data_IF_467374024064
#
_entry.id   IF_467374024064
#
_cell.length_a   1.000
_cell.length_b   1.000
_cell.length_c   1.000
_cell.angle_alpha   90.00
_cell.angle_beta   90.00
_cell.angle_gamma   90.00
#
_symmetry.space_group_name_H-M   'P 1'
#
loop_
_entity.id
_entity.type
_entity.pdbx_description
1 polymer ?
#
# COMPACT_ATOMS: atom_id res chain seq x y z
N UNK A 1 4.45 16.83 -11.57
CA UNK A 1 4.96 17.08 -10.07
C UNK A 1 4.84 15.87 -9.63
N UNK A 2 5.95 15.36 -8.63
CA UNK A 2 5.54 14.25 -7.83
C UNK A 2 5.54 14.81 -6.53
N UNK A 3 4.44 15.07 -6.23
CA UNK A 3 3.72 14.79 -4.64
C UNK A 3 4.85 15.11 -3.67
N UNK A 4 4.95 16.43 -3.03
CA UNK A 4 5.81 16.29 -1.77
C UNK A 4 5.56 15.14 -1.09
N UNK A 5 4.57 14.62 -0.47
CA UNK A 5 4.44 13.28 0.51
C UNK A 5 4.74 12.62 0.10
N UNK A 6 4.69 11.50 -1.23
CA UNK A 6 4.88 10.55 -2.04
C UNK A 6 6.33 9.97 -1.56
N UNK A 7 7.12 10.85 -1.90
CA UNK A 7 8.73 10.74 -1.73
C UNK A 7 8.89 10.43 -0.11
N UNK A 8 8.16 11.70 0.78
CA UNK A 8 8.16 10.95 2.41
C UNK A 8 8.04 9.75 2.93
N UNK A 9 6.65 9.72 2.47
CA UNK A 9 5.66 8.11 2.15
C UNK A 9 7.38 6.81 1.61
N UNK A 10 7.00 7.04 0.82
CA UNK A 10 8.30 6.11 0.58
C UNK A 10 9.89 5.88 1.36
N UNK A 11 9.93 6.99 1.90
CA UNK A 11 11.69 6.83 2.58
C UNK A 11 10.93 6.41 4.04
N UNK A 12 9.66 6.67 4.39
CA UNK A 12 9.09 6.04 5.49
C UNK A 12 8.91 4.78 5.33
N UNK A 13 8.31 4.58 4.66
CA UNK A 13 7.99 2.80 4.36
C UNK A 13 9.54 2.06 3.90
N UNK A 14 10.89 2.45 3.18
CA UNK A 14 11.71 2.18 3.15
C UNK A 14 12.39 2.08 4.92
N UNK A 15 12.69 2.82 5.36
CA UNK A 15 12.81 3.02 6.60
C UNK A 15 12.33 2.27 7.67
N UNK A 16 10.87 1.75 7.56
CA UNK A 16 10.69 0.81 8.39
C UNK A 16 10.64 -0.26 7.85
N UNK A 17 10.80 -1.17 6.85
CA UNK A 17 10.85 -2.49 6.24
C UNK A 17 12.05 -3.04 6.21
N UNK A 18 13.33 -1.92 5.90
CA UNK A 18 14.65 -1.85 6.42
C UNK A 18 15.41 -2.49 5.31
N UNK A 19 15.94 -3.93 5.29
CA UNK A 19 16.68 -4.61 4.15
C UNK A 19 15.86 -5.44 3.83
N UNK A 20 14.43 -5.32 4.06
CA UNK A 20 13.33 -6.19 3.04
C UNK A 20 13.25 -5.51 1.55
N UNK A 21 14.00 -5.40 0.92
CA UNK A 21 14.24 -5.04 -0.37
C UNK A 21 13.01 -5.68 -1.54
N UNK A 22 12.39 -7.23 -1.17
CA UNK A 22 11.23 -7.61 -1.68
C UNK A 22 9.62 -6.78 -1.53
N UNK A 23 9.69 -6.81 0.16
CA UNK A 23 8.84 -6.01 0.31
C UNK A 23 8.72 -4.37 -0.34
N UNK A 24 9.60 -3.75 0.11
CA UNK A 24 9.87 -2.52 -0.87
C UNK A 24 9.53 -2.82 -2.27
N UNK A 25 10.07 -3.68 -2.99
CA UNK A 25 10.25 -3.59 -4.12
C UNK A 25 8.93 -4.00 -5.00
N UNK A 26 7.80 -4.30 -4.28
CA UNK A 26 6.73 -4.65 -4.38
C UNK A 26 5.87 -3.46 -4.48
N UNK A 27 6.01 -3.03 -2.72
CA UNK A 27 5.04 -1.60 -2.87
C UNK A 27 5.44 -0.23 -4.20
N UNK A 28 6.97 -0.45 -4.37
CA UNK A 28 6.66 0.57 -5.58
C UNK A 28 6.82 -0.13 -6.68
N UNK A 29 6.39 -1.44 -7.49
CA UNK A 29 6.00 -1.54 -8.24
C UNK A 29 4.14 -1.65 -8.14
N UNK A 30 3.92 -1.48 -7.33
CA UNK A 30 2.25 -1.58 -7.10
C UNK A 30 1.90 0.10 -7.07
N UNK A 31 2.69 1.01 -6.61
CA UNK A 31 2.79 2.47 -6.70
C UNK A 31 2.89 2.66 -8.21
N UNK A 32 3.92 2.26 -8.92
CA UNK A 32 4.31 2.46 -10.31
C UNK A 32 2.67 2.38 -11.27
N UNK A 33 1.94 1.03 -11.41
CA UNK A 33 0.95 0.28 -11.63
C UNK A 33 -0.28 1.68 -11.31
N UNK A 34 -0.20 1.57 -9.65
CA UNK A 34 -1.50 2.54 -9.67
C UNK A 34 -1.85 4.33 -10.45
N UNK A 35 -0.48 5.19 -10.42
CA UNK A 35 -0.47 5.68 -11.18
C UNK A 35 -0.76 5.84 -12.71
N UNK A 36 -0.02 4.74 -13.10
CA UNK A 36 -0.15 4.20 -14.51
C UNK A 36 -2.06 3.89 -14.67
N UNK A 37 -2.82 3.59 -13.76
CA UNK A 37 -4.40 3.25 -14.09
C UNK A 37 -4.95 4.83 -13.48
N UNK A 38 -4.42 5.73 -12.68
CA UNK A 38 -4.77 6.94 -12.16
C UNK A 38 -4.79 7.68 -13.49
N UNK A 39 -3.62 7.86 -14.25
CA UNK A 39 -3.57 8.35 -15.34
C UNK A 39 -4.74 8.73 -16.52
N UNK A 40 -5.12 7.44 -16.64
CA UNK A 40 -6.33 7.24 -17.54
C UNK A 40 -7.62 7.03 -16.61
N UNK A 41 -8.21 7.26 -15.42
CA UNK A 41 -9.08 7.54 -14.82
C UNK A 41 -9.49 9.26 -13.62
N UNK A 42 -10.15 8.49 -12.68
CA UNK A 42 -10.31 9.81 -11.74
C UNK A 42 -9.49 9.17 -10.49
N UNK A 43 -9.31 9.80 -9.34
CA UNK A 43 -8.89 9.42 -8.35
C UNK A 43 -8.13 10.28 -7.58
N UNK A 44 -8.00 10.49 -6.51
CA UNK A 44 -7.02 11.32 -5.90
C UNK A 44 -5.57 11.04 -5.72
N UNK A 45 -4.74 11.38 -6.08
CA UNK A 45 -3.18 11.16 -5.97
C UNK A 45 -2.39 11.22 -5.16
N UNK A 46 -2.85 11.77 -3.82
CA UNK A 46 -2.32 11.35 -3.01
C UNK A 46 -2.61 9.96 -1.87
N UNK A 47 -4.05 9.92 -2.06
CA UNK A 47 -4.82 8.82 -1.09
C UNK A 47 -4.24 7.47 -2.03
N UNK A 48 -4.00 7.07 -3.20
CA UNK A 48 -3.38 6.23 -4.10
C UNK A 48 -2.02 6.26 -3.78
N UNK A 49 -1.17 7.72 -4.20
CA UNK A 49 -0.10 6.95 -3.81
C UNK A 49 0.37 6.21 -2.11
N UNK A 50 -0.52 7.59 -1.40
CA UNK A 50 -0.23 6.90 -0.22
C UNK A 50 -0.72 5.43 0.44
N UNK A 51 -1.66 5.06 -0.04
CA UNK A 51 -1.91 3.64 -0.40
C UNK A 51 -1.64 2.61 -0.86
N UNK A 52 -1.05 3.06 -2.20
CA UNK A 52 -0.23 2.30 -2.32
C UNK A 52 1.04 1.82 -1.91
N UNK A 53 1.76 2.64 -1.24
CA UNK A 53 3.12 2.56 -0.72
C UNK A 53 3.02 1.99 0.62
N UNK A 54 1.55 2.08 1.46
CA UNK A 54 0.93 1.26 2.65
C UNK A 54 0.73 0.16 2.97
N UNK A 55 -0.23 -0.27 1.63
CA UNK A 55 -1.16 -1.39 2.02
C UNK A 55 -0.65 -2.58 3.00
N UNK A 56 1.21 -3.25 2.39
CA UNK A 56 1.31 -4.62 2.93
C UNK A 56 2.48 -3.72 4.57
N UNK A 57 2.16 -2.61 5.02
CA UNK A 57 3.18 -1.95 5.80
C UNK A 57 3.08 -2.96 7.39
N UNK A 58 1.33 -3.61 7.28
CA UNK A 58 1.55 -4.49 8.42
C UNK A 58 1.92 -5.69 8.50
N UNK A 59 2.55 -6.17 7.50
CA UNK A 59 3.32 -7.81 7.04
C UNK A 59 4.15 -8.14 8.14
N UNK A 60 5.30 -7.01 8.56
CA UNK A 60 6.09 -7.40 9.87
C UNK A 60 5.36 -7.68 10.98
N UNK A 61 4.42 -6.62 11.40
CA UNK A 61 3.82 -6.68 12.03
C UNK A 61 3.08 -8.25 12.65
N UNK A 62 2.60 -8.22 11.26
CA UNK A 62 1.20 -9.78 11.58
C UNK A 62 2.37 -10.56 11.90
N UNK A 63 3.75 -10.73 10.77
CA UNK A 63 4.45 -12.07 11.09
C UNK A 63 5.21 -11.72 12.66
N UNK A 64 5.38 -11.03 13.33
CA UNK A 64 5.80 -10.69 14.87
C UNK A 64 4.51 -11.30 15.92
N UNK A 65 3.62 -11.35 15.31
CA UNK A 65 2.25 -11.56 16.87
C UNK A 65 1.66 -12.54 16.32
N UNK A 66 1.13 -12.74 14.85
CA UNK A 66 0.25 -14.40 14.92
C UNK A 66 1.92 -14.96 14.26
N UNK A 67 2.52 -14.82 13.74
CA UNK A 67 3.28 -15.73 13.36
C UNK A 67 3.39 -16.21 11.94
N UNK A 68 2.35 -15.65 11.30
CA UNK A 68 1.60 -15.07 9.91
C UNK A 68 1.80 -14.08 9.42
N UNK A 69 1.98 -13.96 7.84
CA UNK A 69 1.46 -12.98 6.75
C UNK A 69 0.61 -13.11 6.05
N UNK A 70 -0.54 -13.78 6.57
CA UNK A 70 -1.95 -14.21 5.86
C UNK A 70 -2.76 -12.29 6.04
N UNK A 71 -3.79 -12.52 4.72
CA UNK A 71 -3.80 -10.84 4.63
C UNK A 71 -5.09 -9.97 5.61
N UNK A 72 -5.58 -11.22 6.16
CA UNK A 72 -6.33 -10.87 7.51
C UNK A 72 -5.77 -9.99 8.43
N UNK A 73 -4.08 -10.75 8.92
CA UNK A 73 -3.82 -9.88 10.03
C UNK A 73 -3.11 -8.44 9.47
N UNK A 74 -2.40 -8.52 8.14
CA UNK A 74 -1.66 -7.50 7.79
C UNK A 74 -3.24 -6.22 7.77
N UNK A 75 -3.73 -6.44 7.37
CA UNK A 75 -5.36 -5.46 7.53
C UNK A 75 -5.69 -5.40 8.99
N UNK A 76 -5.20 -5.55 10.01
CA UNK A 76 -5.41 -5.50 11.34
C UNK A 76 -4.16 -4.74 11.77
N UNK A 77 -3.41 -4.93 11.47
CA UNK A 77 -2.05 -4.78 11.75
C UNK A 77 -1.39 -3.27 10.79
N UNK A 78 -1.96 -3.25 9.51
CA UNK A 78 -1.49 -2.35 8.68
C UNK A 78 -1.89 -0.71 9.13
N UNK A 79 -3.52 0.01 9.39
CA UNK A 79 -3.76 1.01 9.74
C UNK A 79 -3.19 1.45 10.80
N UNK A 80 -3.10 1.07 11.79
CA UNK A 80 -2.44 1.58 12.93
C UNK A 80 -0.86 2.20 12.62
N UNK A 81 -0.05 1.31 12.10
CA UNK A 81 1.27 2.01 11.51
C UNK A 81 1.30 2.72 10.68
N UNK A 82 0.59 2.93 9.26
CA UNK A 82 0.42 3.83 8.72
C UNK A 82 -0.51 4.95 8.79
N UNK A 83 -1.36 4.51 10.00
CA UNK A 83 -1.37 6.53 10.35
C UNK A 83 -0.80 7.15 11.80
N UNK A 84 0.27 6.37 12.00
CA UNK A 84 1.46 6.72 12.62
C UNK A 84 2.42 7.23 11.46
N UNK A 85 2.70 6.98 11.04
CA UNK A 85 3.38 7.11 9.67
C UNK A 85 2.94 8.65 8.93
N UNK A 86 1.93 8.89 8.50
CA UNK A 86 1.06 9.98 7.54
C UNK A 86 0.83 10.65 8.90
N UNK A 87 0.23 10.48 9.78
CA UNK A 87 0.44 11.49 10.74
C UNK A 87 1.90 12.34 11.43
N UNK A 88 2.62 12.14 11.42
CA UNK A 88 4.44 12.10 11.36
C UNK A 88 4.60 13.22 10.22
N UNK A 89 4.36 13.10 8.79
CA UNK A 89 4.16 14.14 8.01
C UNK A 89 3.53 15.00 7.81
N UNK A 90 2.49 15.27 8.61
CA UNK A 90 1.40 16.09 8.35
C UNK A 90 0.95 15.66 7.23
N UNK A 91 0.62 14.47 6.90
CA UNK A 91 -0.47 14.45 5.88
C UNK A 91 -2.10 15.00 6.11
N UNK A 92 -2.61 15.24 4.69
CA UNK A 92 -3.98 15.48 5.24
C UNK A 92 -4.88 14.89 5.89
N UNK A 93 -5.61 15.44 6.71
CA UNK A 93 -6.09 15.00 7.80
C UNK A 93 -7.32 14.36 7.09
N UNK A 94 -8.11 14.93 6.15
CA UNK A 94 -9.19 14.53 5.39
C UNK A 94 -8.91 13.51 4.48
N UNK A 95 -7.65 13.06 4.29
CA UNK A 95 -6.99 11.61 3.20
C UNK A 95 -6.95 10.75 3.94
N UNK A 96 -6.55 11.08 5.38
CA UNK A 96 -6.01 9.74 6.14
C UNK A 96 -7.01 8.54 6.60
N UNK A 97 -8.08 9.00 6.48
CA UNK A 97 -9.19 7.97 7.04
C UNK A 97 -9.71 7.06 5.80
N UNK A 98 -9.32 8.04 4.51
CA UNK A 98 -9.77 6.92 3.43
C UNK A 98 -8.34 5.69 2.73
N UNK A 99 -7.26 6.35 3.21
CA UNK A 99 -5.76 5.91 3.23
C UNK A 99 -6.10 4.49 4.11
N UNK A 100 -6.27 4.45 5.29
CA UNK A 100 -6.24 3.97 6.31
C UNK A 100 -7.34 2.35 6.15
N UNK A 101 -8.78 3.15 5.79
CA UNK A 101 -9.78 2.19 5.31
C UNK A 101 -9.39 1.37 4.01
N UNK A 102 -8.64 2.10 3.01
CA UNK A 102 -8.28 0.86 2.19
C UNK A 102 -7.26 -0.09 2.32
N UNK A 103 -6.16 0.43 3.04
CA UNK A 103 -5.06 -0.68 3.81
C UNK A 103 -5.79 -1.11 4.77
N UNK A 104 -6.88 -0.99 5.70
CA UNK A 104 -7.95 -2.34 6.52
C UNK A 104 -8.26 -3.04 5.35
N UNK A 105 -8.94 -3.12 4.22
CA UNK A 105 -9.27 -4.30 3.03
C UNK A 105 -8.89 -4.46 2.07
N UNK A 106 -8.13 -4.43 2.26
CA UNK A 106 -6.99 -4.69 0.77
C UNK A 106 -6.90 -6.12 0.10
N UNK A 107 -7.30 -6.67 1.00
CA UNK A 107 -7.37 -8.27 0.56
C UNK A 107 -8.79 -8.71 0.41
N UNK A 108 -9.68 -7.69 0.62
CA UNK A 108 -11.53 -8.06 0.95
C UNK A 108 -12.26 -6.92 -0.25
N UNK A 109 -11.62 -7.43 -1.80
CA UNK A 109 -12.31 -6.50 -2.25
C UNK A 109 -14.00 -6.92 -2.10
N UNK A 110 -14.49 -5.28 -2.25
CA UNK A 110 -16.07 -5.46 -2.52
C UNK A 110 -16.52 -4.48 -0.70
N UNK A 111 -15.72 -4.32 0.24
CA UNK A 111 -16.07 -3.37 1.05
C UNK A 111 -15.48 -2.42 1.01
N UNK A 112 -14.69 -1.82 0.52
CA UNK A 112 -14.22 -0.26 0.09
C UNK A 112 -14.77 0.02 -1.01
N UNK A 113 -15.54 0.66 -1.63
CA UNK A 113 -16.09 1.13 -3.02
C UNK A 113 -15.89 2.57 -3.21
N UNK A 114 -14.53 2.74 -3.40
CA UNK A 114 -14.24 3.85 -3.95
C UNK A 114 -13.02 3.70 -4.88
N UNK A 115 -13.23 4.55 -5.79
CA UNK A 115 -12.22 4.34 -7.22
C UNK A 115 -10.55 4.20 -6.64
N UNK A 116 -10.32 4.95 -6.00
CA UNK A 116 -8.97 4.69 -5.28
C UNK A 116 -8.65 2.92 -4.56
N UNK A 117 -10.02 2.76 -4.41
CA UNK A 117 -9.58 1.60 -3.70
C UNK A 117 -9.40 0.46 -4.86
N UNK A 118 -10.16 0.95 -5.92
CA UNK A 118 -9.56 -0.03 -7.75
C UNK A 118 -9.07 0.07 -7.94
N UNK A 119 -8.14 1.09 -8.22
CA UNK A 119 -6.62 1.23 -8.39
C UNK A 119 -6.22 0.48 -7.72
N UNK A 120 -6.00 0.35 -6.34
CA UNK A 120 -4.86 -0.02 -5.67
C UNK A 120 -5.01 -1.53 -5.66
N UNK A 121 -6.71 -2.03 -5.82
CA UNK A 121 -6.31 -3.31 -5.88
C UNK A 121 -5.93 -4.18 -7.42
N UNK A 122 -6.33 -3.16 -8.32
CA UNK A 122 -5.79 -3.97 -9.91
C UNK A 122 -4.67 -4.01 -9.97
N UNK A 123 -3.85 -2.63 -9.34
CA UNK A 123 -2.09 -2.50 -9.20
C UNK A 123 -1.67 -3.80 -8.72
N UNK A 124 -2.20 -3.83 -7.76
CA UNK A 124 -1.48 -4.98 -6.75
C UNK A 124 -1.97 -6.17 -7.09
N UNK A 125 -3.05 -6.61 -7.55
CA UNK A 125 -3.45 -7.99 -8.01
C UNK A 125 -2.20 -8.27 -9.29
N UNK A 126 -2.27 -6.79 -10.34
CA UNK A 126 -0.91 -6.99 -10.97
C UNK A 126 0.55 -7.25 -10.78
N UNK A 127 0.86 -7.33 -10.12
CA UNK A 127 2.30 -7.29 -9.54
C UNK A 127 2.18 -8.55 -8.92
N UNK A 128 1.34 -8.82 -7.86
CA UNK A 128 0.87 -10.25 -7.11
C UNK A 128 1.22 -11.23 -9.00
N UNK A 129 0.98 -11.19 -9.55
CA UNK A 129 0.53 -12.02 -11.00
C UNK A 129 2.10 -12.27 -11.14
N UNK A 130 2.93 -11.31 -11.56
CA UNK A 130 4.04 -10.70 -12.47
C UNK A 130 4.81 -11.55 -11.67
N UNK A 131 4.76 -11.36 -10.40
CA UNK A 131 6.02 -11.75 -8.99
C UNK A 131 5.64 -13.24 -9.00
N UNK A 132 4.48 -14.05 -9.13
CA UNK A 132 4.30 -15.52 -9.29
C UNK A 132 4.66 -16.11 -10.03
N UNK A 133 4.53 -15.00 -11.50
CA UNK A 133 5.28 -16.22 -12.88
C UNK A 133 6.67 -15.91 -12.60
N UNK A 134 7.10 -15.31 -12.48
CA UNK A 134 8.65 -14.88 -12.33
C UNK A 134 9.36 -16.30 -11.24
N UNK A 135 8.58 -16.56 -9.91
CA UNK A 135 9.17 -17.70 -9.36
C UNK A 135 8.97 -18.73 -10.12
N UNK A 136 8.00 -19.08 -10.48
CA UNK A 136 8.05 -20.53 -11.72
C UNK A 136 8.71 -20.67 -12.83
N UNK A 137 9.73 -19.61 -13.17
CA UNK A 137 10.67 -20.08 -14.44
C UNK A 137 12.31 -19.58 -13.35
N UNK A 138 12.32 -19.54 -11.85
CA UNK A 138 13.66 -19.88 -11.51
C UNK A 138 13.66 -21.02 -10.88
#
# INVERSE_FOLDING_TARGET
>A
MVSHYKKLILQAMGNYFGQDAKRIGHACKVLQYAEEILAKGSGDEEVVAAAAILHDIGIHEAERKYNSNAGEYQEIEGPPIANRILKKLDFPREKIDEVLEIIAHHHRPGIVKTQNFEIIFKADCRVNREEKRRKKHD
#
